data_IF_389879969928
#
_entry.id   IF_389879969928
#
_cell.length_a   1.000
_cell.length_b   1.000
_cell.length_c   1.000
_cell.angle_alpha   90.00
_cell.angle_beta   90.00
_cell.angle_gamma   90.00
#
_symmetry.space_group_name_H-M   'P 1'
#
loop_
_entity.id
_entity.type
_entity.pdbx_description
1 polymer ?
#
# COMPACT_ATOMS: atom_id res chain seq x y z
N UNK A 1 0.73 28.54 7.94
CA UNK A 1 1.04 27.82 7.31
C UNK A 1 1.83 27.56 5.44
N UNK A 2 2.18 26.21 4.52
CA UNK A 2 2.61 26.14 3.37
C UNK A 2 1.67 25.85 2.74
N UNK A 3 1.28 26.80 1.76
CA UNK A 3 0.11 26.05 0.21
C UNK A 3 0.80 25.58 -0.59
N UNK A 4 -0.02 23.78 -1.10
CA UNK A 4 0.92 23.28 -1.93
C UNK A 4 -0.19 23.05 -2.54
N UNK A 5 0.59 23.11 -3.73
CA UNK A 5 -0.31 22.46 -5.13
C UNK A 5 -0.55 21.57 -5.82
N UNK A 6 -1.62 20.73 -5.75
CA UNK A 6 -1.46 19.45 -6.46
C UNK A 6 -1.59 18.98 -7.39
N UNK A 7 -0.68 18.46 -8.73
CA UNK A 7 -1.13 18.38 -10.05
C UNK A 7 -1.51 16.67 -9.90
N UNK A 8 -2.79 16.55 -10.08
CA UNK A 8 -3.48 15.31 -9.83
C UNK A 8 -4.16 14.70 -11.25
N UNK A 9 -3.78 13.59 -11.60
CA UNK A 9 -4.43 12.58 -12.64
C UNK A 9 -4.98 11.20 -11.82
N UNK A 10 -6.35 10.87 -13.01
CA UNK A 10 -6.77 9.87 -12.39
C UNK A 10 -6.33 8.32 -12.43
N UNK A 11 -6.32 7.80 -11.25
CA UNK A 11 -5.62 6.54 -11.44
C UNK A 11 -6.22 5.74 -12.07
N UNK A 12 -6.41 5.56 -13.13
CA UNK A 12 -7.01 4.25 -14.32
C UNK A 12 -6.29 2.82 -13.91
N UNK A 13 -4.55 2.66 -13.20
CA UNK A 13 -3.99 1.39 -13.59
C UNK A 13 -4.31 0.47 -12.03
N UNK A 14 -5.01 1.48 -11.02
CA UNK A 14 -5.04 0.61 -9.60
C UNK A 14 -5.99 -0.57 -10.01
N UNK A 15 -7.20 -0.29 -10.58
CA UNK A 15 -8.11 -1.30 -10.83
C UNK A 15 -8.23 -2.49 -12.13
N UNK A 16 -8.08 -3.64 -11.92
CA UNK A 16 -7.60 -4.73 -13.06
C UNK A 16 -9.21 -4.48 -13.92
N UNK A 17 -9.41 -4.28 -15.30
CA UNK A 17 -10.63 -4.49 -15.88
C UNK A 17 -11.35 -5.48 -15.57
N UNK A 18 -12.59 -5.64 -15.10
CA UNK A 18 -13.39 -7.35 -14.64
C UNK A 18 -13.09 -7.36 -13.23
N UNK A 19 -12.22 -6.70 -12.42
CA UNK A 19 -12.09 -6.60 -10.85
C UNK A 19 -14.09 -7.00 -10.71
N UNK A 20 -13.84 -7.65 -9.27
CA UNK A 20 -15.08 -7.87 -8.51
C UNK A 20 -14.97 -7.53 -6.67
N UNK A 21 -15.69 -6.94 -6.39
CA UNK A 21 -16.15 -7.21 -4.92
C UNK A 21 -17.22 -8.34 -4.64
N UNK A 22 -16.61 -9.48 -3.76
CA UNK A 22 -17.57 -10.70 -3.22
C UNK A 22 -17.94 -10.18 -1.68
N UNK A 23 -19.46 -10.52 -1.39
CA UNK A 23 -19.47 -10.33 -0.08
C UNK A 23 -19.95 -11.89 0.56
N UNK A 24 -19.40 -12.84 1.43
CA UNK A 24 -19.81 -13.77 2.22
C UNK A 24 -20.69 -13.11 3.17
N UNK A 25 -22.06 -14.01 3.13
CA UNK A 25 -23.23 -14.08 3.66
C UNK A 25 -23.12 -14.74 4.90
N UNK A 26 -23.61 -14.75 6.07
CA UNK A 26 -23.26 -16.04 7.46
C UNK A 26 -24.25 -17.23 6.84
N UNK A 27 -25.65 -17.29 5.90
CA UNK A 27 -26.28 -17.87 5.34
C UNK A 27 -25.28 -19.00 4.04
N UNK A 28 -24.25 -18.21 3.76
CA UNK A 28 -22.99 -18.83 2.61
C UNK A 28 -23.56 -18.58 1.24
N UNK A 29 -24.80 -17.47 1.25
CA UNK A 29 -24.83 -17.13 -0.24
C UNK A 29 -23.56 -16.26 -0.37
N UNK A 30 -23.09 -16.06 -1.83
CA UNK A 30 -22.32 -15.43 -2.14
C UNK A 30 -22.42 -14.02 -3.17
N UNK A 31 -22.67 -13.01 -2.58
CA UNK A 31 -23.11 -11.64 -3.36
C UNK A 31 -21.45 -11.01 -4.08
N UNK A 32 -21.90 -11.15 -5.82
CA UNK A 32 -21.06 -10.47 -6.28
C UNK A 32 -21.05 -8.91 -7.20
N UNK A 33 -20.21 -8.00 -7.18
CA UNK A 33 -20.29 -6.65 -7.46
C UNK A 33 -18.89 -6.18 -8.13
N UNK A 34 -19.21 -5.61 -9.14
CA UNK A 34 -17.88 -4.78 -9.99
C UNK A 34 -17.35 -4.01 -8.86
N UNK A 35 -15.80 -4.26 -8.88
CA UNK A 35 -15.11 -3.08 -8.57
C UNK A 35 -15.47 -1.93 -9.24
N UNK A 36 -15.33 -0.40 -8.55
CA UNK A 36 -15.26 0.73 -9.56
C UNK A 36 -14.47 1.65 -9.04
N UNK A 37 -13.30 2.48 -9.52
CA UNK A 37 -12.14 2.73 -9.09
C UNK A 37 -11.92 4.37 -10.15
N UNK A 38 -13.21 5.06 -10.08
CA UNK A 38 -12.93 6.49 -10.72
C UNK A 38 -13.29 7.72 -9.86
N UNK A 39 -12.95 7.15 -8.58
CA UNK A 39 -12.47 8.77 -7.94
C UNK A 39 -11.07 8.63 -7.09
N UNK A 40 -10.33 7.94 -7.84
CA UNK A 40 -8.93 7.31 -7.35
C UNK A 40 -8.04 8.20 -7.92
N UNK A 41 -6.96 9.42 -7.41
CA UNK A 41 -5.88 10.08 -7.92
C UNK A 41 -4.87 9.74 -7.41
N UNK A 42 -3.68 10.29 -8.23
CA UNK A 42 -2.42 10.17 -8.17
C UNK A 42 -2.06 11.15 -8.97
N UNK A 43 -0.87 11.65 -8.55
CA UNK A 43 0.72 12.84 -8.96
C UNK A 43 1.45 13.60 -7.96
N UNK A 44 1.61 14.50 -8.28
CA UNK A 44 2.60 15.30 -8.12
C UNK A 44 2.31 16.94 -6.92
N UNK A 45 2.93 17.25 -6.47
CA UNK A 45 3.18 19.19 -5.61
C UNK A 45 3.96 19.26 -7.11
N UNK A 46 3.16 20.76 -7.32
CA UNK A 46 3.83 21.69 -8.42
C UNK A 46 4.97 21.83 -8.14
N UNK A 47 6.01 21.87 -8.94
CA UNK A 47 7.62 22.82 -8.59
C UNK A 47 8.39 21.93 -8.03
N UNK A 48 7.85 20.54 -6.97
CA UNK A 48 8.50 19.69 -6.62
C UNK A 48 8.46 17.81 -6.98
N UNK A 49 8.07 17.96 -8.55
CA UNK A 49 7.87 16.51 -9.08
C UNK A 49 8.49 15.32 -8.62
N UNK A 50 9.94 15.89 -9.09
CA UNK A 50 10.89 14.25 -8.25
C UNK A 50 11.06 14.40 -6.99
N UNK A 51 10.46 15.01 -6.15
CA UNK A 51 10.49 14.67 -4.60
C UNK A 51 9.42 14.41 -3.96
N UNK A 52 8.03 14.44 -5.08
CA UNK A 52 6.63 14.56 -4.06
C UNK A 52 5.79 13.46 -4.99
N UNK A 53 5.35 12.84 -4.05
CA UNK A 53 4.13 12.20 -4.72
C UNK A 53 2.87 12.02 -3.74
N UNK A 54 1.85 11.71 -4.81
CA UNK A 54 0.66 12.31 -4.24
C UNK A 54 -0.44 11.09 -4.24
N UNK A 55 -1.11 10.66 -3.34
CA UNK A 55 -2.10 9.40 -3.72
C UNK A 55 -3.57 10.22 -2.64
N UNK A 56 -4.58 10.53 -3.62
CA UNK A 56 -5.58 10.59 -2.94
C UNK A 56 -7.05 10.17 -4.00
N UNK A 57 -7.95 10.21 -2.62
CA UNK A 57 -9.31 9.36 -2.98
C UNK A 57 -10.61 10.42 -2.44
N UNK A 58 -11.46 10.48 -3.55
CA UNK A 58 -12.62 11.57 -3.07
C UNK A 58 -13.96 10.33 -3.28
N UNK A 59 -13.55 8.99 -3.22
CA UNK A 59 -14.94 8.11 -3.16
C UNK A 59 -15.71 8.37 -1.52
N UNK A 60 -15.21 8.57 -0.77
CA UNK A 60 -16.06 9.42 0.33
C UNK A 60 -15.38 10.66 1.24
N UNK A 61 -14.90 11.39 0.56
CA UNK A 61 -14.44 12.07 1.27
C UNK A 61 -13.20 12.38 0.44
N UNK A 62 -12.53 13.87 1.06
CA UNK A 62 -11.02 13.71 0.29
C UNK A 62 -10.02 12.67 1.28
N UNK A 63 -9.25 12.19 0.88
CA UNK A 63 -8.44 11.10 1.96
C UNK A 63 -7.28 10.70 0.88
N UNK A 64 -5.84 10.55 2.41
CA UNK A 64 -4.99 9.90 1.44
C UNK A 64 -3.46 10.96 1.84
N UNK A 65 -2.66 10.58 0.91
CA UNK A 65 -1.11 10.51 1.54
C UNK A 65 -0.83 11.88 0.78
N UNK A 66 -0.26 12.97 0.86
CA UNK A 66 1.12 13.72 0.06
C UNK A 66 1.97 13.44 1.17
N UNK A 67 3.24 13.12 -0.22
CA UNK A 67 4.71 12.53 0.23
C UNK A 67 5.49 13.57 -0.22
N UNK A 68 6.52 14.47 0.21
CA UNK A 68 7.49 15.27 0.35
C UNK A 68 8.56 14.49 0.67
N UNK A 69 10.11 15.17 -0.12
CA UNK A 69 11.66 14.59 0.86
C UNK A 69 11.63 14.07 1.98
N UNK A 70 11.16 15.21 2.95
CA UNK A 70 11.34 14.72 4.39
C UNK A 70 9.92 14.99 5.16
N UNK A 71 8.76 14.71 4.64
CA UNK A 71 7.48 14.95 5.13
C UNK A 71 6.47 14.73 4.61
N UNK A 72 5.29 13.70 5.40
CA UNK A 72 4.58 13.10 4.93
C UNK A 72 3.88 13.46 5.63
N UNK A 73 2.18 13.95 4.68
CA UNK A 73 1.01 14.45 5.19
C UNK A 73 0.10 13.45 4.40
N UNK A 74 -0.95 12.99 6.13
CA UNK A 74 -2.53 12.10 5.60
C UNK A 74 -3.57 13.54 5.53
N UNK A 75 -4.44 12.91 5.24
CA UNK A 75 -5.57 13.45 4.71
C UNK A 75 -6.42 12.66 4.67
N UNK A 76 -7.58 12.70 5.89
CA UNK A 76 -8.77 11.86 5.96
C UNK A 76 -9.74 12.96 6.61
N UNK A 77 -11.08 12.99 6.63
CA UNK A 77 -12.42 12.64 6.97
C UNK A 77 -11.95 12.48 8.09
N UNK A 78 -12.93 14.03 8.98
CA UNK A 78 -12.75 13.54 10.58
C UNK A 78 -14.00 12.70 11.23
N UNK A 79 -15.13 12.48 10.49
CA UNK A 79 -16.03 11.66 10.91
C UNK A 79 -16.58 10.99 9.91
N UNK A 80 -16.81 9.48 10.17
CA UNK A 80 -16.85 8.46 8.86
C UNK A 80 -18.47 8.52 8.78
N UNK A 81 -18.75 8.16 7.48
CA UNK A 81 -20.42 7.76 7.32
C UNK A 81 -21.13 8.79 7.79
N UNK A 82 -20.94 10.28 7.79
CA UNK A 82 -21.91 11.14 8.02
C UNK A 82 -22.35 11.87 6.44
N UNK A 83 -22.14 11.36 5.14
CA UNK A 83 -22.16 11.81 4.35
C UNK A 83 -23.63 12.56 3.56
N UNK A 84 -24.76 12.20 4.53
CA UNK A 84 -26.23 12.64 4.25
C UNK A 84 -25.70 14.15 4.79
N UNK A 85 -25.36 14.51 6.15
CA UNK A 85 -25.00 15.23 7.16
C UNK A 85 -23.84 16.57 6.67
N UNK A 86 -22.80 15.60 5.61
CA UNK A 86 -21.86 16.64 5.46
C UNK A 86 -22.52 17.23 3.91
N UNK A 87 -23.40 16.81 3.08
CA UNK A 87 -24.04 17.63 2.04
C UNK A 87 -24.77 18.96 2.45
N UNK A 88 -25.12 19.03 3.51
CA UNK A 88 -25.93 20.25 3.79
C UNK A 88 -24.54 21.15 4.69
N UNK A 89 -23.57 21.02 5.25
CA UNK A 89 -22.89 21.58 5.97
C UNK A 89 -21.24 22.36 5.77
N UNK A 90 -21.08 20.32 4.84
CA UNK A 90 -19.64 20.88 4.14
C UNK A 90 -19.00 19.60 5.00
N UNK A 91 -18.04 18.96 4.56
CA UNK A 91 -17.15 17.72 4.73
C UNK A 91 -15.81 18.15 5.88
N UNK A 92 -15.76 18.02 6.63
CA UNK A 92 -14.59 18.89 8.01
C UNK A 92 -13.49 18.01 7.16
N UNK A 93 -12.33 17.71 7.21
CA UNK A 93 -11.21 16.95 6.93
C UNK A 93 -10.27 17.60 8.15
N UNK A 94 -9.42 16.30 8.48
CA UNK A 94 -7.81 16.54 9.62
C UNK A 94 -6.54 16.28 8.32
N UNK A 95 -6.08 17.63 8.55
CA UNK A 95 -4.68 16.94 7.51
C UNK A 95 -3.39 17.18 8.69
N UNK A 96 -2.98 16.02 9.10
CA UNK A 96 -1.92 15.96 9.74
C UNK A 96 -0.50 15.38 9.29
N UNK A 97 0.70 15.65 9.84
CA UNK A 97 1.76 15.22 9.12
C UNK A 97 2.15 14.20 9.94
N UNK A 98 2.91 12.95 9.59
CA UNK A 98 3.73 12.11 9.94
C UNK A 98 4.77 12.22 11.04
N UNK A 99 5.29 12.23 12.44
CA UNK A 99 6.06 12.44 12.98
C UNK A 99 6.73 11.29 12.30
N UNK A 100 8.33 12.01 12.24
CA UNK A 100 9.63 10.89 11.38
C UNK A 100 9.65 9.54 12.14
N UNK A 101 9.66 8.74 11.89
CA UNK A 101 9.81 7.21 12.52
C UNK A 101 11.32 7.93 13.54
N UNK A 102 10.93 6.93 14.47
CA UNK A 102 12.62 7.26 15.51
C UNK A 102 13.23 6.25 14.88
N UNK A 103 14.70 6.70 14.51
CA UNK A 103 15.38 6.14 13.51
C UNK A 103 15.30 4.69 14.81
N UNK A 104 15.86 3.78 14.07
CA UNK A 104 15.71 2.74 15.68
C UNK A 104 17.17 3.04 16.35
N UNK A 105 17.66 2.94 17.69
CA UNK A 105 18.81 3.01 18.02
C UNK A 105 19.59 2.12 17.05
N UNK A 106 21.04 2.47 16.81
CA UNK A 106 21.64 2.06 16.08
C UNK A 106 22.22 0.54 16.78
N UNK A 107 21.83 -0.38 16.04
CA UNK A 107 22.07 -1.72 16.83
C UNK A 107 23.44 -1.89 17.40
N UNK A 108 23.19 -1.77 18.31
CA UNK A 108 24.35 -1.67 19.56
C UNK A 108 24.66 -3.48 19.29
N UNK A 109 25.87 -3.87 18.94
CA UNK A 109 26.79 -4.92 18.38
C UNK A 109 26.23 -6.20 19.47
N UNK A 110 26.24 -7.28 19.02
CA UNK A 110 25.21 -8.53 19.30
C UNK A 110 25.60 -8.72 20.70
N UNK A 111 24.81 -8.54 21.95
CA UNK A 111 24.69 -8.84 23.31
C UNK A 111 24.29 -10.25 22.92
N UNK A 112 25.14 -11.27 22.72
CA UNK A 112 24.54 -12.83 23.29
C UNK A 112 23.29 -12.77 24.59
N UNK A 113 22.39 -13.39 24.28
CA UNK A 113 21.10 -13.70 25.19
C UNK A 113 21.64 -15.23 24.97
N UNK A 114 22.23 -15.11 26.19
CA UNK A 114 22.40 -16.73 26.97
C UNK A 114 20.99 -16.90 27.02
N UNK A 115 20.32 -18.04 25.93
CA UNK A 115 19.09 -18.88 26.02
C UNK A 115 19.67 -20.07 26.45
N UNK A 116 19.26 -20.43 27.03
CA UNK A 116 19.81 -21.90 27.96
C UNK A 116 19.09 -22.57 26.66
N UNK A 117 19.45 -23.35 25.47
CA UNK A 117 18.51 -24.77 24.39
C UNK A 117 19.79 -24.83 24.30
N UNK A 118 19.71 -26.79 24.05
CA UNK A 118 20.76 -27.51 23.70
C UNK A 118 21.30 -26.97 22.25
N UNK A 119 22.74 -27.88 22.14
CA UNK A 119 23.51 -27.07 20.66
C UNK A 119 23.38 -28.13 20.19
N UNK A 120 22.32 -28.79 19.35
CA UNK A 120 21.77 -30.20 18.00
C UNK A 120 20.86 -29.48 16.58
N UNK A 121 20.66 -28.24 17.06
CA UNK A 121 19.81 -28.45 16.25
C UNK A 121 19.83 -27.19 14.88
N UNK A 122 21.06 -26.08 15.28
CA UNK A 122 21.61 -25.25 14.25
C UNK A 122 22.65 -25.72 12.97
N UNK A 123 23.38 -26.95 12.97
CA UNK A 123 24.10 -27.17 12.85
C UNK A 123 23.56 -27.86 11.08
N UNK A 124 22.31 -28.42 11.25
CA UNK A 124 21.47 -29.01 10.45
C UNK A 124 20.89 -27.67 9.19
N UNK A 125 20.86 -26.86 9.70
CA UNK A 125 20.07 -25.33 8.88
C UNK A 125 21.35 -25.10 8.25
N UNK A 126 22.68 -24.67 8.72
CA UNK A 126 23.78 -24.68 8.33
C UNK A 126 24.16 -25.33 7.16
N UNK A 127 24.16 -26.55 7.46
CA UNK A 127 24.27 -27.64 6.17
C UNK A 127 23.52 -27.36 4.52
N UNK A 128 22.44 -27.27 5.17
CA UNK A 128 21.45 -26.86 4.14
C UNK A 128 21.37 -26.00 3.26
N UNK A 129 21.51 -24.77 3.78
CA UNK A 129 22.26 -23.48 3.32
C UNK A 129 23.17 -23.44 2.43
N UNK A 130 24.88 -24.11 3.06
CA UNK A 130 25.70 -24.36 1.98
C UNK A 130 25.37 -24.91 0.94
N UNK A 131 24.59 -26.15 0.63
CA UNK A 131 24.27 -26.87 -0.38
C UNK A 131 23.14 -25.93 -1.19
N UNK A 132 22.56 -25.10 -1.04
CA UNK A 132 21.90 -24.38 -1.92
C UNK A 132 22.80 -23.01 -2.27
N UNK A 133 23.57 -22.21 -1.77
CA UNK A 133 24.95 -21.74 -2.44
C UNK A 133 25.43 -22.33 -3.51
N UNK A 134 25.84 -23.37 -3.24
CA UNK A 134 26.49 -24.02 -4.23
C UNK A 134 25.93 -24.38 -5.95
N UNK A 135 24.63 -24.74 -5.70
CA UNK A 135 23.63 -24.48 -6.57
C UNK A 135 23.27 -23.71 -6.92
N UNK A 136 23.45 -22.49 -6.66
CA UNK A 136 23.14 -21.02 -6.88
C UNK A 136 24.24 -20.32 -7.65
N UNK A 137 25.65 -21.31 -7.48
CA UNK A 137 26.74 -20.17 -8.13
C UNK A 137 27.46 -21.08 -9.48
N UNK A 138 26.93 -22.61 -9.53
CA UNK A 138 26.69 -22.94 -10.48
C UNK A 138 26.06 -22.20 -12.04
N UNK A 139 24.66 -21.56 -11.75
CA UNK A 139 23.77 -20.77 -12.24
C UNK A 139 24.58 -19.73 -12.10
N UNK A 140 25.50 -19.28 -12.41
CA UNK A 140 25.92 -18.15 -12.56
C UNK A 140 26.67 -17.49 -13.63
N UNK A 141 26.56 -18.64 -14.59
CA UNK A 141 27.32 -18.25 -15.78
C UNK A 141 25.82 -17.77 -16.99
N UNK A 142 24.49 -17.87 -16.50
CA UNK A 142 23.05 -16.92 -17.41
C UNK A 142 23.52 -15.45 -17.19
N UNK A 143 24.46 -14.83 -17.72
CA UNK A 143 23.99 -13.27 -18.29
C UNK A 143 22.62 -12.79 -17.86
N UNK A 144 21.81 -12.20 -16.70
CA UNK A 144 21.50 -11.17 -16.49
C UNK A 144 21.73 -9.80 -17.17
N UNK A 145 21.75 -10.00 -18.44
CA UNK A 145 22.23 -8.39 -19.31
C UNK A 145 21.11 -7.86 -18.88
N UNK A 146 21.45 -6.48 -18.41
CA UNK A 146 19.81 -5.68 -18.31
C UNK A 146 18.74 -5.70 -18.68
N UNK A 147 18.18 -5.37 -17.63
CA UNK A 147 16.77 -5.80 -17.37
C UNK A 147 16.51 -4.05 -16.68
N UNK A 148 17.05 -2.92 -16.62
CA UNK A 148 16.50 -1.95 -16.55
C UNK A 148 15.29 -1.92 -17.63
N UNK A 149 14.14 -1.14 -17.86
CA UNK A 149 13.56 -1.28 -18.57
C UNK A 149 12.19 -2.89 -18.61
N UNK A 150 11.27 -2.26 -17.14
CA UNK A 150 10.25 -3.46 -16.75
C UNK A 150 9.36 -2.72 -16.29
N UNK A 151 7.81 -1.83 -16.73
CA UNK A 151 6.70 -2.02 -15.73
C UNK A 151 5.98 -3.25 -15.08
N UNK A 152 6.54 -3.74 -14.27
CA UNK A 152 5.86 -4.65 -13.76
C UNK A 152 4.58 -4.38 -12.98
N UNK A 153 3.69 -5.36 -12.78
CA UNK A 153 2.57 -5.01 -12.64
C UNK A 153 2.40 -6.47 -11.39
N UNK A 154 1.54 -5.72 -10.36
CA UNK A 154 1.61 -6.96 -9.29
C UNK A 154 0.04 -7.23 -9.13
N UNK A 155 -0.52 -7.90 -9.62
CA UNK A 155 -2.08 -8.63 -9.42
C UNK A 155 -2.30 -8.74 -8.15
N UNK A 156 -3.50 -8.20 -6.95
CA UNK A 156 -3.52 -8.16 -5.64
C UNK A 156 -5.18 -8.69 -5.49
N UNK A 157 -5.47 -9.80 -4.89
CA UNK A 157 -6.61 -10.17 -4.11
C UNK A 157 -6.32 -9.73 -2.52
N UNK A 158 -7.50 -8.42 -2.29
CA UNK A 158 -7.69 -8.70 -1.04
C UNK A 158 -8.56 -9.73 -0.25
N UNK A 159 -8.38 -9.76 0.89
CA UNK A 159 -9.36 -10.76 1.80
C UNK A 159 -9.30 -9.81 3.12
N UNK A 160 -11.09 -9.87 3.13
CA UNK A 160 -11.31 -8.39 4.38
C UNK A 160 -11.93 -9.27 5.24
N UNK A 161 -11.46 -9.11 6.87
CA UNK A 161 -12.14 -9.70 7.82
C UNK A 161 -13.11 -9.16 8.09
N UNK A 162 -14.35 -9.84 8.91
CA UNK A 162 -15.35 -9.23 9.28
C UNK A 162 -15.16 -7.87 10.39
N UNK A 163 -14.28 -8.03 11.38
CA UNK A 163 -13.80 -6.84 12.02
C UNK A 163 -13.40 -5.82 11.16
N UNK A 164 -13.35 -5.90 9.84
CA UNK A 164 -12.71 -4.55 9.57
C UNK A 164 -14.27 -4.30 8.68
N UNK A 165 -15.13 -4.83 8.47
CA UNK A 165 -15.99 -4.60 8.06
C UNK A 165 -17.27 -4.06 9.01
N UNK A 166 -16.89 -4.84 10.14
CA UNK A 166 -17.62 -3.92 11.25
C UNK A 166 -17.22 -2.54 11.72
N UNK A 167 -15.78 -2.21 11.74
CA UNK A 167 -15.26 -0.90 11.94
C UNK A 167 -15.83 0.35 11.20
N UNK A 168 -15.39 -0.29 9.72
CA UNK A 168 -15.36 1.07 8.94
C UNK A 168 -17.05 0.64 7.93
N UNK A 169 -17.92 -0.34 8.35
CA UNK A 169 -19.42 -0.30 8.06
C UNK A 169 -19.44 -0.81 6.61
N UNK A 170 -20.33 -1.45 5.92
CA UNK A 170 -20.45 -2.46 4.68
C UNK A 170 -20.12 -1.31 3.76
N UNK A 171 -20.79 0.01 3.81
CA UNK A 171 -21.18 1.02 2.72
C UNK A 171 -19.51 1.45 2.58
N UNK A 172 -18.74 1.36 3.77
CA UNK A 172 -17.67 2.29 3.17
C UNK A 172 -16.44 1.59 3.01
N UNK A 173 -16.48 0.26 3.61
CA UNK A 173 -15.11 -0.37 3.76
C UNK A 173 -14.09 -0.84 2.51
N UNK A 174 -15.37 -1.01 1.10
CA UNK A 174 -14.48 -0.60 0.09
C UNK A 174 -13.70 -0.16 -0.35
N UNK A 175 -14.55 1.86 -0.13
CA UNK A 175 -13.86 2.95 -0.37
C UNK A 175 -12.70 2.66 0.55
N UNK A 176 -12.71 2.73 1.42
CA UNK A 176 -11.37 2.57 2.60
C UNK A 176 -10.32 1.33 2.04
N UNK A 177 -10.69 0.40 1.43
CA UNK A 177 -9.53 -0.13 1.09
C UNK A 177 -8.85 -0.02 -0.48
N UNK A 178 -9.83 1.02 -1.37
CA UNK A 178 -9.58 1.73 -2.83
C UNK A 178 -8.12 2.63 -2.60
N UNK A 179 -8.76 3.53 -1.45
CA UNK A 179 -7.90 4.56 -0.91
C UNK A 179 -6.71 4.09 -0.25
N UNK A 180 -6.40 3.38 0.03
CA UNK A 180 -5.40 2.29 0.98
C UNK A 180 -4.85 1.70 0.09
N UNK A 181 -5.08 0.79 -1.34
CA UNK A 181 -4.53 0.66 -2.34
C UNK A 181 -3.94 1.51 -3.22
N UNK A 182 -4.20 2.66 -3.33
CA UNK A 182 -4.06 3.86 -4.05
C UNK A 182 -2.96 4.12 -3.09
N UNK A 183 -2.66 4.63 -2.08
CA UNK A 183 -1.63 5.03 -1.52
C UNK A 183 -0.26 3.84 -1.64
N UNK A 184 -1.11 2.61 -1.42
CA UNK A 184 0.41 1.52 -1.69
C UNK A 184 1.11 1.02 -2.82
N UNK A 185 -0.07 2.09 -4.47
CA UNK A 185 0.61 1.95 -5.28
C UNK A 185 1.61 2.84 -5.61
N UNK A 186 0.85 4.00 -4.91
CA UNK A 186 2.00 5.44 -5.11
C UNK A 186 3.48 5.10 -4.30
N UNK A 187 3.15 4.41 -3.65
CA UNK A 187 4.47 3.97 -2.49
C UNK A 187 5.53 2.85 -3.36
N UNK A 188 4.79 2.01 -4.01
CA UNK A 188 5.60 1.01 -5.08
C UNK A 188 6.07 1.58 -6.43
N UNK A 189 5.32 2.67 -6.66
CA UNK A 189 5.64 2.90 -7.78
C UNK A 189 7.41 4.36 -7.55
N UNK A 190 7.87 4.25 -6.66
CA UNK A 190 8.79 5.24 -6.13
C UNK A 190 9.87 4.83 -6.84
N UNK A 191 10.83 5.56 -7.41
CA UNK A 191 11.91 5.86 -8.13
C UNK A 191 12.86 5.07 -7.43
N UNK A 192 13.30 5.41 -6.28
CA UNK A 192 13.91 4.56 -4.98
C UNK A 192 14.03 2.90 -4.87
N UNK A 193 13.24 2.09 -5.77
CA UNK A 193 12.62 0.83 -5.79
C UNK A 193 14.14 0.51 -7.09
N UNK A 194 14.14 1.36 -7.69
CA UNK A 194 15.06 0.73 -9.50
C UNK A 194 14.03 0.18 -10.36
N UNK A 195 12.95 -0.22 -9.69
CA UNK A 195 11.92 -0.85 -10.69
C UNK A 195 10.54 0.17 -10.95
N UNK A 196 9.51 0.27 -11.93
CA UNK A 196 8.02 0.63 -12.13
C UNK A 196 7.76 -0.24 -11.63
N UNK A 197 6.80 -0.10 -10.20
CA UNK A 197 6.30 -1.38 -10.31
C UNK A 197 4.23 -0.64 -9.80
N UNK A 198 3.44 -1.30 -10.81
CA UNK A 198 2.18 -0.89 -10.85
C UNK A 198 1.54 -2.20 -9.55
N UNK A 199 0.77 -1.59 -8.52
CA UNK A 199 -0.30 -2.32 -7.96
C UNK A 199 -1.48 -2.55 -8.85
N UNK A 200 -2.34 -3.82 -8.50
CA UNK A 200 -3.53 -3.91 -9.54
C UNK A 200 -4.17 -4.81 -8.72
N UNK A 201 -5.48 -3.84 -8.09
CA UNK A 201 -6.48 -5.21 -7.54
C UNK A 201 -7.00 -5.94 -8.48
N UNK A 202 -7.60 -7.12 -8.33
CA UNK A 202 -8.44 -8.01 -9.05
C UNK A 202 -9.12 -8.48 -8.65
N UNK A 203 -9.40 -8.66 -6.86
CA UNK A 203 -10.51 -8.77 -6.18
C UNK A 203 -10.66 -8.75 -5.10
N UNK A 204 -11.72 -8.30 -4.31
CA UNK A 204 -11.66 -8.33 -2.80
C UNK A 204 -12.95 -9.21 -2.29
N UNK A 205 -12.41 -10.01 -1.13
CA UNK A 205 -13.72 -10.88 -0.76
C UNK A 205 -13.63 -10.36 1.10
#
# INVERSE_FOLDING_TARGET
>A
GRDLHLRLRPNARLVAPGATVEWQSESGATRVEPLLGTCLYVGDVAGLAEASSVALSNCDGLAGLIRMEEEEFFIEPLEKGLAAKEAEQGRVHVVYRRPPTPRPPPLGGPQALDTGAPPGSLDNLSRTLGVLEERVNGSRHRARRHATDGDYNIEVLLGVDDSVVQFHGKEHVQKYLLTLMNIVNEIYHDESLGAHINVVLVRII
#
